data_IF_255133952937
#
_entry.id   IF_255133952937
#
_cell.length_a   1.000
_cell.length_b   1.000
_cell.length_c   1.000
_cell.angle_alpha   90.00
_cell.angle_beta   90.00
_cell.angle_gamma   90.00
#
_symmetry.space_group_name_H-M   'P 1'
#
loop_
_entity.id
_entity.type
_entity.pdbx_description
1 polymer ?
#
# COMPACT_ATOMS: atom_id res chain seq x y z
N UNK A 1 16.04 8.51 20.72
CA UNK A 1 16.15 9.30 19.79
C UNK A 1 15.22 8.79 18.47
N UNK A 2 14.44 8.67 18.39
CA UNK A 2 13.97 7.89 17.25
C UNK A 2 14.59 8.78 15.43
N UNK A 3 15.42 7.66 15.05
CA UNK A 3 15.95 8.31 13.41
C UNK A 3 14.64 7.88 12.94
N UNK A 4 14.29 8.81 11.87
CA UNK A 4 14.32 8.40 10.05
C UNK A 4 14.76 7.02 9.96
N UNK A 5 13.76 5.91 9.11
CA UNK A 5 14.38 5.11 8.68
C UNK A 5 14.61 5.00 7.10
N UNK A 6 15.98 4.58 7.00
CA UNK A 6 16.63 5.24 5.95
C UNK A 6 16.08 4.23 4.64
N UNK A 7 15.11 3.21 5.06
CA UNK A 7 14.77 2.33 3.95
C UNK A 7 13.21 2.41 3.24
N UNK A 8 12.48 3.34 4.67
CA UNK A 8 11.05 3.93 3.78
C UNK A 8 10.62 5.58 4.36
N UNK A 9 12.03 6.27 4.66
CA UNK A 9 11.93 7.68 4.82
C UNK A 9 10.59 7.91 5.78
N UNK A 10 10.43 6.94 6.80
CA UNK A 10 9.21 7.02 7.80
C UNK A 10 7.84 6.46 7.16
N UNK A 11 7.63 6.59 5.73
CA UNK A 11 6.35 6.37 4.86
C UNK A 11 6.02 4.93 5.03
N UNK A 12 6.75 3.83 5.61
CA UNK A 12 6.34 2.48 5.95
C UNK A 12 6.81 1.76 4.18
N UNK A 13 5.98 1.75 3.65
CA UNK A 13 5.86 1.07 2.41
C UNK A 13 5.26 2.79 1.03
N UNK A 14 5.85 1.93 -0.17
CA UNK A 14 5.57 3.12 -1.29
C UNK A 14 4.75 2.97 -1.77
N UNK A 15 3.80 4.63 -1.41
CA UNK A 15 2.20 4.66 -1.79
C UNK A 15 2.49 4.95 -3.27
N UNK A 16 1.44 4.11 -4.02
CA UNK A 16 1.34 4.20 -5.36
C UNK A 16 -0.09 4.57 -5.53
N UNK A 17 -0.37 5.38 -6.68
CA UNK A 17 -1.50 5.88 -6.75
C UNK A 17 -2.82 4.69 -7.40
N UNK A 18 -3.84 4.85 -7.54
CA UNK A 18 -5.24 4.06 -8.13
C UNK A 18 -5.15 4.47 -9.55
N UNK A 19 -4.49 6.35 -9.88
CA UNK A 19 -4.58 6.43 -10.75
C UNK A 19 -3.12 5.63 -12.07
N UNK A 20 -2.39 5.25 -11.08
CA UNK A 20 -0.66 5.07 -11.56
C UNK A 20 -1.09 3.29 -11.59
N UNK A 21 -1.73 2.73 -10.71
CA UNK A 21 -1.82 1.25 -10.79
C UNK A 21 -2.81 1.18 -12.33
N UNK A 22 -3.87 1.80 -12.38
CA UNK A 22 -4.71 1.79 -13.38
C UNK A 22 -4.16 1.93 -14.51
N UNK A 23 -3.22 3.24 -14.88
CA UNK A 23 -2.96 3.36 -15.84
C UNK A 23 -1.60 2.35 -16.57
N UNK A 24 -0.96 1.58 -15.37
CA UNK A 24 0.00 0.30 -15.80
C UNK A 24 -0.77 -1.00 -15.98
N UNK A 25 -2.24 -0.91 -15.49
CA UNK A 25 -3.18 -2.16 -16.11
C UNK A 25 -3.16 -2.28 -17.71
N UNK A 26 -3.94 -0.80 -17.63
CA UNK A 26 -4.37 -0.75 -19.06
C UNK A 26 -3.04 -0.61 -20.16
N UNK A 27 -2.11 -0.79 -20.08
CA UNK A 27 -0.38 -0.89 -20.85
C UNK A 27 -1.01 -2.75 -20.94
N UNK A 28 -1.54 -3.66 -20.55
CA UNK A 28 -1.72 -4.96 -20.49
C UNK A 28 -2.88 -5.61 -20.95
N UNK A 29 -4.59 -4.32 -20.36
CA UNK A 29 -5.45 -4.80 -20.62
C UNK A 29 -6.18 -3.53 -21.06
N UNK A 30 -5.84 -3.31 -22.40
CA UNK A 30 -6.40 -2.06 -22.80
C UNK A 30 -7.90 -1.46 -23.02
N UNK A 31 -8.77 -2.48 -23.10
CA UNK A 31 -9.77 -2.79 -23.14
C UNK A 31 -10.90 -2.81 -21.78
N UNK A 32 -9.61 -2.30 -20.72
CA UNK A 32 -10.46 -2.29 -19.51
C UNK A 32 -11.30 -0.94 -19.41
N UNK A 33 -12.54 -0.79 -19.11
CA UNK A 33 -13.18 0.03 -19.30
C UNK A 33 -13.22 1.15 -18.09
N UNK A 34 -13.00 2.10 -17.64
CA UNK A 34 -12.89 2.85 -16.66
C UNK A 34 -13.93 2.72 -15.17
N UNK A 35 -15.31 2.11 -15.73
CA UNK A 35 -16.44 1.72 -14.48
C UNK A 35 -16.20 0.22 -14.42
N UNK A 36 -15.82 -0.22 -14.98
CA UNK A 36 -14.97 -1.52 -14.33
C UNK A 36 -13.85 -1.16 -13.37
N UNK A 37 -13.03 -0.89 -13.85
CA UNK A 37 -11.53 -0.35 -12.96
C UNK A 37 -12.78 0.35 -11.70
N UNK A 38 -13.36 1.34 -11.33
CA UNK A 38 -13.75 1.85 -10.48
C UNK A 38 -14.58 0.56 -9.55
N UNK A 39 -15.62 0.10 -10.30
CA UNK A 39 -16.85 -0.90 -9.37
C UNK A 39 -15.90 -2.13 -8.89
N UNK A 40 -14.92 -2.65 -9.63
CA UNK A 40 -14.24 -4.22 -9.65
C UNK A 40 -12.88 -3.72 -9.00
N UNK A 41 -12.12 -3.19 -9.68
CA UNK A 41 -10.43 -3.41 -9.80
C UNK A 41 -10.09 -2.47 -8.61
N UNK A 42 -10.42 -1.32 -8.50
CA UNK A 42 -10.26 -0.26 -7.62
C UNK A 42 -10.58 -0.94 -5.69
N UNK A 43 -11.56 -1.82 -5.64
CA UNK A 43 -11.77 -1.79 -4.26
C UNK A 43 -10.76 -3.22 -3.69
N UNK A 44 -10.19 -3.81 -5.25
CA UNK A 44 -9.54 -4.72 -5.05
C UNK A 44 -7.89 -4.76 -4.71
N UNK A 45 -7.67 -3.66 -5.39
CA UNK A 45 -6.47 -2.35 -4.93
C UNK A 45 -6.33 -1.88 -3.88
N UNK A 46 -7.63 -1.35 -3.09
CA UNK A 46 -7.75 -0.85 -1.74
C UNK A 46 -6.89 -2.16 -0.90
N UNK A 47 -7.94 -3.31 -0.93
CA UNK A 47 -7.87 -4.08 -0.09
C UNK A 47 -6.09 -4.68 -0.11
N UNK A 48 -5.46 -4.46 -0.98
CA UNK A 48 -4.28 -4.97 -0.91
C UNK A 48 -3.05 -3.97 -0.67
N UNK A 49 -4.00 -2.72 -0.83
CA UNK A 49 -2.81 -1.72 0.30
C UNK A 49 -3.59 -1.88 1.80
N UNK A 50 -4.42 -1.99 2.20
CA UNK A 50 -4.72 -2.32 3.83
C UNK A 50 -4.34 -3.13 4.03
N UNK A 51 -3.77 -4.62 3.34
CA UNK A 51 -2.93 -5.49 3.88
C UNK A 51 -1.83 -4.98 4.28
N UNK A 52 -0.79 -4.22 3.34
CA UNK A 52 0.32 -3.41 3.64
C UNK A 52 0.12 -2.30 5.08
N UNK A 53 -0.75 -1.78 5.51
CA UNK A 53 -1.10 -0.93 6.68
C UNK A 53 -1.32 -2.18 8.03
N UNK A 54 -1.84 -2.97 8.12
CA UNK A 54 -2.06 -4.23 8.64
C UNK A 54 -0.69 -4.56 8.62
N UNK A 55 0.24 -5.26 8.04
CA UNK A 55 1.63 -5.57 8.65
C UNK A 55 2.64 -4.62 9.34
N UNK A 56 2.35 -2.81 8.17
CA UNK A 56 3.30 -2.32 9.49
C UNK A 56 2.63 -1.97 10.47
N UNK A 57 1.40 -1.61 10.88
CA UNK A 57 1.12 -1.72 12.35
C UNK A 57 1.47 -2.97 13.32
N UNK A 58 1.38 -4.03 12.74
CA UNK A 58 1.50 -5.68 13.10
C UNK A 58 3.48 -5.19 13.99
N UNK A 59 4.18 -4.88 13.10
CA UNK A 59 5.27 -4.58 12.76
C UNK A 59 5.99 -3.82 13.59
N UNK A 60 5.34 -2.59 14.31
CA UNK A 60 5.03 -1.71 15.05
C UNK A 60 5.00 -2.17 16.30
N UNK A 61 3.35 -2.81 16.77
CA UNK A 61 3.75 -3.34 17.94
C UNK A 61 4.17 -4.47 18.46
N UNK A 62 5.12 -5.40 17.06
CA UNK A 62 5.93 -6.11 18.09
C UNK A 62 7.49 -5.51 18.20
N UNK A 63 7.74 -4.75 17.81
CA UNK A 63 8.94 -3.72 18.18
C UNK A 63 8.72 -3.08 19.27
N UNK A 64 7.16 -2.37 19.69
CA UNK A 64 6.97 -2.27 20.77
C UNK A 64 7.18 -2.77 21.96
N UNK A 65 6.63 -3.81 21.56
CA UNK A 65 6.44 -5.11 22.55
C UNK A 65 7.96 -5.44 22.84
N UNK A 66 9.00 -6.23 22.00
CA UNK A 66 10.31 -6.23 22.00
C UNK A 66 10.96 -5.11 23.03
N UNK A 67 10.77 -3.85 22.75
CA UNK A 67 11.49 -2.42 23.35
C UNK A 67 10.77 -1.57 24.59
N UNK A 68 9.91 -2.72 24.94
CA UNK A 68 9.44 -2.22 26.25
C UNK A 68 10.36 -2.34 27.62
N UNK A 69 11.00 -1.48 28.47
CA UNK A 69 11.80 -1.83 29.45
C UNK A 69 11.70 -0.68 30.40
#
# INVERSE_FOLDING_TARGET
VFKTCERCSGEGYSRVSSATVHRAILKRLPDLHQSSWSRNWKPFYEMLVDVLYKGERQAASEFEKATAY
#
